data_IF_131050843655
#
_entry.id   IF_131050843655
#
_cell.length_a   1.000
_cell.length_b   1.000
_cell.length_c   1.000
_cell.angle_alpha   90.00
_cell.angle_beta   90.00
_cell.angle_gamma   90.00
#
_symmetry.space_group_name_H-M   'P 1'
#
loop_
_entity.id
_entity.type
_entity.pdbx_description
1 polymer ?
#
# COMPACT_ATOMS: atom_id res chain seq x y z
N UNK A 1 -7.88 84.18 15.59
CA UNK A 1 -7.64 83.15 17.11
C UNK A 1 -8.09 82.03 16.28
N UNK A 2 -7.07 81.13 16.12
CA UNK A 2 -6.58 80.25 17.46
C UNK A 2 -7.85 78.76 16.75
N UNK A 3 -7.29 77.22 16.73
CA UNK A 3 -5.92 76.67 16.15
C UNK A 3 -6.50 75.38 15.31
N UNK A 4 -5.81 75.01 14.36
CA UNK A 4 -4.81 73.98 13.82
C UNK A 4 -4.85 73.02 14.89
N UNK A 5 -5.43 71.96 13.60
CA UNK A 5 -5.01 70.63 13.48
C UNK A 5 -5.08 69.51 13.22
N UNK A 6 -5.39 69.34 11.21
CA UNK A 6 -5.64 68.37 10.28
C UNK A 6 -3.97 67.81 10.58
N UNK A 7 -3.90 66.58 10.91
CA UNK A 7 -2.63 65.71 10.44
C UNK A 7 -3.00 64.88 9.42
N UNK A 8 -2.77 65.48 8.28
CA UNK A 8 -2.28 64.82 7.15
C UNK A 8 -0.48 64.72 7.38
N UNK A 9 -0.21 63.17 7.34
CA UNK A 9 1.21 62.85 7.44
C UNK A 9 1.39 62.03 6.39
N UNK A 10 1.27 62.65 5.08
CA UNK A 10 2.68 61.95 4.15
C UNK A 10 3.66 61.74 5.20
N UNK A 11 4.34 61.33 4.86
CA UNK A 11 5.86 60.30 4.54
C UNK A 11 6.02 59.51 4.40
N UNK A 12 6.94 59.18 3.36
CA UNK A 12 8.14 58.07 3.08
C UNK A 12 7.53 56.67 2.75
N UNK A 13 7.33 56.77 1.41
CA UNK A 13 7.99 55.34 0.30
C UNK A 13 9.61 55.45 1.00
N UNK A 14 9.56 54.13 1.44
CA UNK A 14 11.04 53.45 1.70
C UNK A 14 10.81 52.35 0.58
N UNK A 15 11.23 52.51 -0.68
CA UNK A 15 12.15 51.26 -1.64
C UNK A 15 13.02 50.19 -0.27
N UNK A 16 12.40 49.08 -0.47
CA UNK A 16 13.40 48.00 0.60
C UNK A 16 14.08 47.24 -0.55
N UNK A 17 14.93 46.94 -0.76
CA UNK A 17 15.22 45.87 -1.85
C UNK A 17 14.47 44.42 -1.96
N UNK A 18 14.35 43.94 -3.01
CA UNK A 18 14.70 42.99 -3.03
C UNK A 18 15.77 41.72 -2.86
N UNK A 19 15.01 41.10 -1.06
CA UNK A 19 15.73 40.00 -1.28
C UNK A 19 15.23 38.55 -1.50
N UNK A 20 15.52 38.11 -2.70
CA UNK A 20 14.89 37.12 -3.20
C UNK A 20 14.91 35.91 -2.02
N UNK A 21 13.88 35.51 -1.82
CA UNK A 21 13.71 34.09 -1.13
C UNK A 21 13.65 33.26 -2.45
N UNK A 22 14.99 32.69 -2.68
CA UNK A 22 14.69 31.28 -3.42
C UNK A 22 13.84 30.04 -3.55
N UNK A 23 12.89 30.28 -4.42
CA UNK A 23 12.05 29.20 -4.47
C UNK A 23 11.08 28.61 -3.84
N UNK A 24 9.91 29.28 -3.88
CA UNK A 24 9.11 27.73 -3.26
C UNK A 24 9.07 27.28 -4.36
N UNK A 25 9.77 26.25 -4.67
CA UNK A 25 10.17 24.98 -5.26
C UNK A 25 8.58 24.71 -5.76
N UNK A 26 8.17 25.19 -7.37
CA UNK A 26 7.03 24.08 -8.06
C UNK A 26 7.28 22.81 -7.55
N UNK A 27 6.47 22.71 -6.56
CA UNK A 27 5.97 20.65 -6.67
C UNK A 27 5.27 20.64 -7.76
N UNK A 28 6.32 20.25 -8.67
CA UNK A 28 5.75 19.58 -9.99
C UNK A 28 5.40 18.42 -9.73
N UNK A 29 4.41 18.33 -10.09
CA UNK A 29 2.89 17.52 -10.07
C UNK A 29 4.01 16.07 -10.72
N UNK A 30 4.55 14.72 -10.52
CA UNK A 30 4.49 13.82 -10.48
C UNK A 30 3.91 13.52 -12.02
N UNK A 31 4.91 12.89 -12.74
CA UNK A 31 4.51 12.68 -14.58
C UNK A 31 3.82 11.16 -13.99
N UNK A 32 2.84 10.74 -15.14
CA UNK A 32 2.47 9.83 -15.40
C UNK A 32 3.85 8.50 -15.13
N UNK A 33 4.62 8.64 -15.57
CA UNK A 33 6.00 7.74 -15.53
C UNK A 33 6.14 7.67 -14.34
N UNK A 34 6.53 9.00 -13.36
CA UNK A 34 7.14 8.86 -12.21
C UNK A 34 6.42 8.44 -11.47
N UNK A 35 4.68 8.16 -11.47
CA UNK A 35 3.85 7.31 -10.92
C UNK A 35 3.46 5.79 -10.77
N UNK A 36 4.19 5.56 -12.17
CA UNK A 36 4.24 4.01 -12.56
C UNK A 36 5.27 3.72 -11.90
N UNK A 37 6.74 4.37 -12.02
CA UNK A 37 7.78 3.41 -11.36
C UNK A 37 7.57 3.22 -9.62
N UNK A 38 7.21 4.41 -9.07
CA UNK A 38 6.52 4.48 -7.75
C UNK A 38 5.88 3.40 -7.54
N UNK A 39 4.80 3.18 -7.90
CA UNK A 39 4.12 2.39 -7.74
C UNK A 39 4.34 0.95 -7.95
N UNK A 40 5.40 0.51 -8.99
CA UNK A 40 5.98 -0.54 -9.32
C UNK A 40 7.21 -1.00 -8.53
N UNK A 41 8.00 0.28 -7.83
CA UNK A 41 9.13 0.08 -7.04
C UNK A 41 8.45 -0.29 -5.51
N UNK A 42 6.99 0.11 -5.29
CA UNK A 42 6.55 -0.37 -3.88
C UNK A 42 5.85 -1.47 -3.80
N UNK A 43 5.44 -1.92 -4.74
CA UNK A 43 5.06 -3.13 -5.10
C UNK A 43 5.85 -3.98 -5.09
N UNK A 44 7.23 -4.03 -5.25
CA UNK A 44 8.23 -5.29 -5.33
C UNK A 44 9.11 -4.64 -4.16
N UNK A 45 8.87 -4.05 -3.28
CA UNK A 45 9.68 -3.38 -2.07
C UNK A 45 8.76 -4.39 -1.13
N UNK A 46 7.16 -4.15 -1.56
CA UNK A 46 6.10 -4.65 -0.54
C UNK A 46 6.23 -6.79 -0.68
N UNK A 47 6.36 -7.02 -1.74
CA UNK A 47 6.54 -8.45 -2.47
C UNK A 47 7.77 -8.76 -1.76
N UNK A 48 8.90 -8.34 -1.36
CA UNK A 48 10.62 -8.62 -0.97
C UNK A 48 10.34 -8.92 0.03
N UNK A 49 9.69 -7.90 1.26
CA UNK A 49 9.25 -7.95 2.18
C UNK A 49 8.66 -8.93 2.81
N UNK A 50 7.53 -9.00 2.26
CA UNK A 50 6.50 -10.26 2.19
C UNK A 50 7.60 -11.47 2.20
N UNK A 51 8.06 -11.84 1.36
CA UNK A 51 8.74 -13.15 0.79
C UNK A 51 9.56 -13.24 2.30
N UNK A 52 10.66 -12.14 2.77
CA UNK A 52 11.83 -12.54 3.94
C UNK A 52 10.85 -12.49 4.92
N UNK A 53 9.55 -12.50 5.26
CA UNK A 53 8.37 -12.89 6.24
C UNK A 53 8.02 -14.41 6.28
N UNK A 54 8.04 -14.95 4.96
CA UNK A 54 7.49 -16.32 4.45
C UNK A 54 8.65 -17.36 4.57
N UNK A 55 9.77 -16.95 4.30
CA UNK A 55 10.62 -17.84 4.12
C UNK A 55 10.98 -19.16 5.17
N UNK A 56 10.74 -18.36 6.35
CA UNK A 56 10.54 -19.43 7.79
C UNK A 56 8.94 -20.07 7.92
N UNK A 57 7.99 -19.83 7.83
CA UNK A 57 7.04 -19.95 8.00
C UNK A 57 6.38 -21.31 6.83
N UNK A 58 6.33 -21.22 5.17
CA UNK A 58 5.98 -21.88 4.50
C UNK A 58 6.16 -23.38 4.68
N UNK A 59 7.44 -23.26 4.81
CA UNK A 59 7.76 -24.79 5.01
C UNK A 59 7.34 -25.92 6.52
N UNK A 60 6.86 -25.00 7.77
CA UNK A 60 6.85 -25.56 8.55
C UNK A 60 5.17 -25.62 8.66
N UNK A 61 4.30 -24.32 8.12
CA UNK A 61 3.11 -25.30 8.47
C UNK A 61 2.57 -25.42 7.04
N UNK A 62 3.07 -25.97 5.89
CA UNK A 62 2.59 -25.98 4.41
C UNK A 62 1.50 -25.51 3.91
N UNK A 63 2.17 -24.46 4.02
CA UNK A 63 1.50 -22.73 3.33
C UNK A 63 1.43 -21.86 4.68
N UNK A 64 0.88 -20.31 4.29
CA UNK A 64 1.04 -19.03 5.24
C UNK A 64 -0.63 -18.64 5.43
N UNK A 65 -0.76 -18.45 7.05
CA UNK A 65 -1.51 -17.66 7.33
C UNK A 65 -1.74 -16.37 6.50
N UNK A 66 -3.10 -15.97 6.48
CA UNK A 66 -3.18 -14.42 5.74
C UNK A 66 -2.45 -13.17 6.62
N UNK A 67 -1.64 -12.50 6.32
CA UNK A 67 -1.17 -11.69 6.24
C UNK A 67 -0.88 -10.49 5.05
N UNK A 68 -0.98 -8.83 5.58
CA UNK A 68 -0.49 -8.18 4.72
C UNK A 68 1.13 -7.47 4.56
N UNK A 69 1.77 -6.88 3.79
CA UNK A 69 2.55 -5.62 3.67
C UNK A 69 2.21 -4.69 3.40
N UNK A 70 2.21 -3.37 3.57
CA UNK A 70 1.92 -1.95 3.28
C UNK A 70 2.73 -1.23 3.52
N UNK A 71 2.23 -0.20 2.53
CA UNK A 71 3.32 1.04 1.79
C UNK A 71 2.28 2.18 2.35
N UNK A 72 2.91 2.90 3.36
CA UNK A 72 1.79 4.34 3.84
C UNK A 72 2.44 5.46 3.10
N UNK A 73 1.93 6.29 2.54
CA UNK A 73 1.90 7.70 1.88
C UNK A 73 3.07 8.29 2.14
N UNK A 74 3.91 7.65 3.46
CA UNK A 74 5.49 8.38 3.28
C UNK A 74 6.34 7.67 2.63
N UNK A 75 6.01 7.21 1.72
CA UNK A 75 6.77 5.50 1.30
C UNK A 75 7.70 4.48 2.83
N UNK A 76 6.91 4.04 3.88
CA UNK A 76 7.19 3.64 5.01
C UNK A 76 6.80 2.22 4.32
N UNK A 77 7.32 1.11 4.43
CA UNK A 77 6.82 -0.36 3.87
C UNK A 77 6.73 -1.00 5.59
N UNK A 78 5.52 -1.95 5.71
CA UNK A 78 5.60 -2.82 7.32
C UNK A 78 4.83 -3.81 7.39
N UNK A 79 5.10 -4.99 7.41
CA UNK A 79 4.24 -6.11 7.62
C UNK A 79 3.40 -5.78 8.64
N UNK A 80 1.68 -6.38 8.72
CA UNK A 80 0.34 -6.11 9.08
C UNK A 80 0.64 -7.48 9.47
N UNK A 81 0.37 -8.25 10.85
CA UNK A 81 -0.15 -9.09 11.11
C UNK A 81 -1.30 -9.21 12.67
N UNK A 82 -2.10 -9.60 12.05
CA UNK A 82 -3.45 -9.63 13.19
C UNK A 82 -3.36 -11.39 14.05
N UNK A 83 -3.02 -11.08 15.49
CA UNK A 83 -2.77 -12.50 16.19
C UNK A 83 -4.12 -13.31 16.02
N UNK A 84 -4.98 -12.43 16.14
CA UNK A 84 -6.47 -13.05 16.36
C UNK A 84 -6.94 -14.08 15.69
N UNK A 85 -5.81 -14.13 14.09
CA UNK A 85 -6.64 -14.45 12.93
C UNK A 85 -5.79 -15.73 12.61
N UNK A 86 -4.38 -16.01 13.31
CA UNK A 86 -3.84 -17.27 13.17
C UNK A 86 -4.48 -18.65 13.68
N UNK A 87 -5.61 -18.50 14.41
CA UNK A 87 -5.99 -19.55 14.80
C UNK A 87 -7.56 -19.95 14.35
N UNK A 88 -8.03 -18.61 12.84
CA UNK A 88 -9.20 -18.85 12.60
C UNK A 88 -8.92 -19.73 11.16
N UNK A 89 -9.92 -20.34 10.74
CA UNK A 89 -10.06 -20.80 8.93
C UNK A 89 -9.48 -19.74 7.97
N UNK A 90 -8.68 -20.16 7.01
CA UNK A 90 -8.06 -19.73 6.34
C UNK A 90 -8.76 -18.58 5.61
N UNK A 91 -10.08 -18.63 4.64
CA UNK A 91 -11.30 -18.35 4.90
C UNK A 91 -11.40 -17.12 5.30
N UNK A 92 -11.95 -17.35 6.69
CA UNK A 92 -12.29 -16.49 7.29
C UNK A 92 -11.17 -15.76 7.53
N UNK A 93 -9.76 -16.00 8.54
CA UNK A 93 -8.82 -15.22 8.56
C UNK A 93 -8.39 -14.21 7.40
N UNK A 94 -8.89 -14.40 6.15
CA UNK A 94 -8.79 -13.87 4.60
C UNK A 94 -8.92 -12.35 4.96
N UNK A 95 -10.61 -12.60 5.04
CA UNK A 95 -11.63 -11.62 5.08
C UNK A 95 -11.79 -10.98 6.12
N UNK A 96 -11.32 -11.93 7.48
CA UNK A 96 -11.00 -10.48 8.70
C UNK A 96 -9.89 -9.80 8.14
N UNK A 97 -8.90 -9.95 7.55
CA UNK A 97 -7.40 -9.10 7.37
C UNK A 97 -7.90 -8.14 6.12
N UNK A 98 -8.67 -8.42 5.31
CA UNK A 98 -9.16 -7.61 4.75
C UNK A 98 -10.31 -6.79 4.50
N UNK A 99 -11.13 -6.56 5.70
CA UNK A 99 -11.64 -5.84 6.43
C UNK A 99 -11.03 -4.94 7.26
N UNK A 100 -10.11 -5.62 8.25
CA UNK A 100 -9.15 -4.70 8.74
C UNK A 100 -8.30 -3.68 7.53
N UNK A 101 -7.71 -4.11 6.57
CA UNK A 101 -7.06 -3.42 5.74
C UNK A 101 -8.34 -2.44 5.29
N UNK A 102 -9.17 -2.85 4.84
CA UNK A 102 -10.32 -1.42 4.50
C UNK A 102 -10.42 -0.30 5.06
N UNK A 103 -10.39 -0.96 6.41
CA UNK A 103 -10.57 0.31 7.86
C UNK A 103 -9.45 0.65 8.15
N UNK A 104 -8.22 0.26 7.36
CA UNK A 104 -7.23 1.23 7.67
C UNK A 104 -6.22 2.37 6.57
N UNK A 105 -7.27 1.97 5.17
CA UNK A 105 -7.11 2.33 4.28
C UNK A 105 -8.37 4.01 4.43
N UNK A 106 -9.39 3.70 4.66
CA UNK A 106 -10.64 4.57 5.50
C UNK A 106 -9.69 5.63 6.30
N UNK A 107 -8.64 5.53 6.92
CA UNK A 107 -7.96 6.60 7.29
C UNK A 107 -6.69 7.28 6.57
N UNK A 108 -6.78 7.20 5.50
CA UNK A 108 -6.22 8.15 4.74
C UNK A 108 -4.24 7.94 4.67
N UNK A 109 -3.82 6.72 5.38
CA UNK A 109 -2.91 6.71 5.52
C UNK A 109 -1.77 5.58 4.72
N UNK A 110 -2.44 5.01 3.98
CA UNK A 110 -1.61 3.95 3.50
C UNK A 110 -2.11 4.10 1.96
N UNK A 111 -1.02 4.53 1.01
CA UNK A 111 -0.91 4.07 -0.43
C UNK A 111 -1.21 3.19 -1.44
N UNK A 112 -0.62 1.71 -0.59
CA UNK A 112 -0.65 0.54 -0.88
C UNK A 112 -0.54 -0.69 -0.48
N UNK A 113 -0.90 -1.97 -0.95
CA UNK A 113 -1.54 -2.81 0.09
C UNK A 113 -1.05 -4.35 -0.92
N UNK A 114 -0.44 -5.61 0.01
CA UNK A 114 0.24 -6.65 -0.67
C UNK A 114 -0.19 -7.66 0.18
N UNK A 115 -1.95 -8.40 0.07
CA UNK A 115 -2.24 -9.23 0.86
C UNK A 115 -1.53 -10.80 0.27
N UNK A 116 -1.02 -11.42 1.22
CA UNK A 116 -0.38 -12.71 1.01
C UNK A 116 -0.95 -13.72 1.77
N UNK A 117 -1.37 -15.25 1.14
CA UNK A 117 -2.05 -15.95 1.63
C UNK A 117 -1.88 -17.61 0.99
N UNK A 118 -1.80 -18.55 1.45
CA UNK A 118 -2.01 -19.93 0.22
C UNK A 118 -3.15 -20.68 0.09
N UNK A 119 -3.38 -20.89 -1.37
CA UNK A 119 -4.79 -21.76 -1.69
C UNK A 119 -4.50 -22.84 -2.85
N UNK A 120 -5.32 -23.51 -2.88
CA UNK A 120 -4.99 -24.71 -3.68
C UNK A 120 -4.77 -24.07 -5.10
N UNK A 121 -4.24 -24.96 -5.99
CA UNK A 121 -3.47 -24.29 -7.37
C UNK A 121 -4.75 -24.78 -8.28
N UNK A 122 -5.40 -23.21 -8.60
CA UNK A 122 -6.09 -23.61 -9.53
C UNK A 122 -5.68 -24.08 -11.03
N UNK A 123 -4.67 -24.57 -11.54
CA UNK A 123 -4.62 -25.35 -12.46
C UNK A 123 -4.02 -26.43 -12.11
N UNK A 124 -4.85 -27.55 -12.15
CA UNK A 124 -4.97 -29.10 -11.87
C UNK A 124 -4.06 -29.91 -12.93
N UNK A 125 -3.58 -29.56 -14.22
CA UNK A 125 -2.18 -30.16 -14.70
C UNK A 125 -0.74 -29.68 -14.19
N UNK A 126 -0.73 -28.74 -12.63
CA UNK A 126 0.41 -28.58 -12.47
C UNK A 126 0.93 -29.54 -10.52
N UNK A 127 1.99 -30.14 -10.93
CA UNK A 127 2.88 -30.78 -9.57
C UNK A 127 2.50 -30.06 -8.65
N UNK A 128 2.32 -28.51 -8.60
CA UNK A 128 2.43 -28.27 -7.36
C UNK A 128 0.84 -28.13 -7.04
N UNK A 129 0.14 -28.92 -5.76
CA UNK A 129 -1.26 -28.57 -5.45
C UNK A 129 -0.98 -27.51 -4.69
N UNK A 130 -0.65 -26.50 -4.69
CA UNK A 130 -0.85 -25.21 -3.92
C UNK A 130 0.00 -23.75 -4.50
N UNK A 131 -0.55 -22.42 -4.44
CA UNK A 131 -0.21 -21.09 -4.87
C UNK A 131 -0.29 -20.35 -3.68
N UNK A 132 0.92 -19.87 -3.49
CA UNK A 132 1.00 -19.26 -2.95
C UNK A 132 0.29 -17.69 -3.75
N UNK A 133 -0.69 -16.80 -2.85
CA UNK A 133 -1.60 -15.70 -3.69
C UNK A 133 -0.67 -14.56 -3.10
N UNK A 134 -0.24 -13.55 -3.67
CA UNK A 134 -0.02 -11.64 -3.40
C UNK A 134 -1.31 -11.38 -4.20
N UNK A 135 -2.04 -10.91 -3.54
CA UNK A 135 -2.56 -9.46 -4.18
C UNK A 135 -2.07 -8.28 -4.19
N UNK A 136 -1.77 -7.89 -4.83
CA UNK A 136 -1.53 -5.93 -4.60
C UNK A 136 -2.72 -5.13 -4.92
N UNK A 137 -2.43 -4.20 -4.42
CA UNK A 137 -3.55 -2.66 -4.46
C UNK A 137 -2.86 -1.88 -4.23
N UNK A 138 -3.24 -0.81 -5.26
CA UNK A 138 -2.51 0.90 -4.90
C UNK A 138 -3.88 1.96 -5.10
N UNK A 139 -3.56 3.07 -4.74
CA UNK A 139 -4.44 4.41 -4.09
C UNK A 139 -4.71 4.57 -5.52
N UNK A 140 -4.25 4.54 -6.55
CA UNK A 140 -3.64 4.68 -7.94
C UNK A 140 -4.28 4.45 -8.61
N UNK A 141 -5.16 3.14 -8.58
CA UNK A 141 -5.66 2.24 -9.26
C UNK A 141 -4.72 1.07 -10.22
N UNK A 142 -3.91 0.81 -9.95
CA UNK A 142 -3.21 -0.60 -10.04
C UNK A 142 -3.72 -1.56 -9.09
N UNK A 143 -4.07 -2.51 -10.05
CA UNK A 143 -4.83 -3.91 -9.27
C UNK A 143 -4.45 -5.22 -9.89
N UNK A 144 -3.25 -5.92 -9.05
CA UNK A 144 -2.85 -7.44 -9.71
C UNK A 144 -2.85 -8.71 -8.36
N UNK A 145 -2.81 -9.60 -8.75
CA UNK A 145 -2.40 -11.03 -8.24
C UNK A 145 -1.22 -11.57 -8.68
N UNK A 146 -0.22 -11.87 -8.05
CA UNK A 146 0.92 -13.00 -8.47
C UNK A 146 0.33 -14.08 -7.54
N UNK A 147 0.47 -15.17 -9.17
CA UNK A 147 0.03 -16.59 -8.13
C UNK A 147 1.44 -17.42 -8.78
N UNK A 148 2.30 -17.98 -7.02
CA UNK A 148 3.49 -18.57 -7.24
C UNK A 148 3.23 -19.73 -6.97
N UNK A 149 2.92 -21.13 -7.82
CA UNK A 149 3.13 -22.52 -7.37
C UNK A 149 3.96 -23.09 -6.83
N UNK A 150 3.92 -23.40 -5.34
CA UNK A 150 5.28 -24.46 -4.54
C UNK A 150 4.70 -25.23 -4.50
N UNK A 151 5.68 -26.36 -3.86
CA UNK A 151 5.69 -27.96 -3.62
C UNK A 151 6.51 -27.80 -1.97
N UNK A 152 6.44 -28.22 -1.13
CA UNK A 152 7.40 -28.66 -0.18
C UNK A 152 7.77 -30.08 -0.22
N UNK A 153 9.75 -30.16 -0.72
CA UNK A 153 9.98 -30.86 -0.46
C UNK A 153 11.12 -31.07 0.43
N UNK A 154 11.59 -32.27 1.05
CA UNK A 154 12.98 -32.07 2.24
C UNK A 154 12.70 -31.37 2.89
N UNK A 155 11.43 -30.43 3.86
CA UNK A 155 11.63 -29.47 4.44
C UNK A 155 12.17 -28.03 3.51
N UNK A 156 11.99 -27.89 2.66
CA UNK A 156 12.48 -27.09 1.39
C UNK A 156 11.17 -26.38 0.82
N UNK A 157 11.05 -24.97 0.50
CA UNK A 157 9.84 -24.70 -0.62
C UNK A 157 10.46 -24.42 -2.17
N UNK A 158 9.94 -25.21 -2.93
CA UNK A 158 10.39 -24.60 -4.58
C UNK A 158 9.43 -23.91 -4.93
N UNK A 159 9.60 -23.19 -5.44
CA UNK A 159 8.78 -22.08 -5.97
C UNK A 159 8.77 -22.27 -7.29
N UNK A 160 7.52 -22.19 -8.19
CA UNK A 160 7.23 -22.22 -9.85
C UNK A 160 7.46 -20.86 -10.43
N UNK A 161 7.39 -20.84 -11.55
CA UNK A 161 6.71 -19.96 -12.23
C UNK A 161 5.58 -18.77 -12.14
N UNK A 162 6.00 -17.74 -11.77
CA UNK A 162 5.09 -16.43 -11.15
C UNK A 162 3.89 -16.70 -12.94
N UNK A 163 3.52 -16.00 -11.93
CA UNK A 163 1.76 -15.33 -13.02
C UNK A 163 1.50 -14.56 -12.42
N UNK A 164 1.06 -13.53 -12.89
CA UNK A 164 0.10 -12.09 -12.80
C UNK A 164 -0.79 -11.92 -13.19
N UNK A 165 -1.94 -11.66 -12.78
CA UNK A 165 -3.20 -11.45 -12.78
C UNK A 165 -3.94 -10.17 -12.99
N UNK A 166 -4.77 -9.20 -14.04
CA UNK A 166 -5.22 -8.15 -13.07
C UNK A 166 -6.37 -9.20 -12.22
N UNK A 167 -7.06 -8.31 -11.40
CA UNK A 167 -8.04 -8.03 -10.32
C UNK A 167 -9.22 -6.98 -9.71
N UNK A 168 -10.01 -7.38 -9.70
CA UNK A 168 -10.95 -6.32 -9.26
C UNK A 168 -10.89 -5.85 -8.13
N UNK A 169 -10.35 -4.61 -7.22
CA UNK A 169 -10.29 -3.36 -6.41
C UNK A 169 -11.23 -4.37 -5.01
N UNK A 170 -10.52 -4.70 -4.07
CA UNK A 170 -11.23 -5.48 -2.86
C UNK A 170 -10.89 -4.23 -1.34
N UNK A 171 -9.74 -3.96 -1.25
CA UNK A 171 -9.47 -2.66 -0.52
C UNK A 171 -9.62 -1.51 -0.62
N UNK A 172 -8.73 -0.58 -1.91
CA UNK A 172 -9.41 0.88 -2.23
C UNK A 172 -10.70 0.85 -2.93
N UNK A 173 -11.40 -0.21 -3.14
CA UNK A 173 -12.60 0.69 -3.35
C UNK A 173 -13.50 0.83 -2.18
N UNK A 174 -13.44 2.15 -1.94
CA UNK A 174 -14.17 2.97 -1.08
C UNK A 174 -15.14 3.98 -2.16
N UNK A 175 -16.28 3.83 -1.91
CA UNK A 175 -17.06 4.44 -1.94
C UNK A 175 -17.05 5.81 -0.93
N UNK A 176 -16.33 7.39 -1.29
CA UNK A 176 -16.48 8.29 -0.90
C UNK A 176 -17.41 8.71 -0.01
N UNK A 177 -19.21 8.35 -0.58
CA UNK A 177 -20.14 8.75 0.29
C UNK A 177 -20.44 7.90 1.50
N UNK A 178 -19.96 7.25 2.03
CA UNK A 178 -20.32 6.37 3.14
C UNK A 178 -19.57 7.30 4.80
N UNK A 179 -20.42 8.35 5.14
CA UNK A 179 -20.24 9.09 6.34
C UNK A 179 -20.58 8.21 7.31
N UNK A 180 -19.43 7.92 8.12
CA UNK A 180 -19.22 7.13 9.27
C UNK A 180 -20.64 7.25 10.05
N UNK A 181 -21.26 6.44 10.49
CA UNK A 181 -22.89 6.36 11.31
C UNK A 181 -22.40 6.85 12.49
N UNK A 182 -21.95 7.95 13.38
CA UNK A 182 -22.04 8.72 14.86
C UNK A 182 -22.65 7.45 15.68
#
# INVERSE_FOLDING_TARGET
>A
MTQLKSRLMTFLMFLVPLLMAPGYANAQQPSETEIKEMIQEQFERMYQKGVDDLENRIVVTGGVKPFAVVTDTGDKTKTIRIKQIEEMPADVALEVLRRSLVALVKKGKIGATAVFYTTANPNKESEADRVLVVEMEHIFGPTLAQLVPFTIDEGKAFFGEQVVVEMENKIFNINVDEEPAE
#
